data_IF_888379160210
#
_entry.id   IF_888379160210
#
_cell.length_a   1.000
_cell.length_b   1.000
_cell.length_c   1.000
_cell.angle_alpha   90.00
_cell.angle_beta   90.00
_cell.angle_gamma   90.00
#
_symmetry.space_group_name_H-M   'P 1'
#
loop_
_entity.id
_entity.type
_entity.pdbx_description
1 polymer ?
#
# COMPACT_ATOMS: atom_id res chain seq x y z
N UNK A 1 -5.27 9.21 8.04
CA UNK A 1 -3.64 9.01 8.72
C UNK A 1 -3.83 8.25 9.97
N UNK A 2 -3.06 7.01 9.68
CA UNK A 2 -2.83 6.24 11.59
C UNK A 2 -1.56 6.40 11.56
N UNK A 3 -1.16 5.91 13.14
CA UNK A 3 -0.12 5.99 13.87
C UNK A 3 0.37 4.39 12.90
N UNK A 4 1.69 3.94 13.23
CA UNK A 4 2.17 2.91 13.10
C UNK A 4 1.34 1.72 13.94
N UNK A 5 0.95 1.51 15.08
CA UNK A 5 -0.05 0.92 15.07
C UNK A 5 -0.99 0.58 15.25
N UNK A 6 -2.14 1.67 14.71
CA UNK A 6 -3.35 1.76 14.22
C UNK A 6 -3.23 0.79 13.01
N UNK A 7 -2.37 0.72 12.07
CA UNK A 7 -2.11 0.36 10.81
C UNK A 7 -1.81 -1.17 11.00
N UNK A 8 -1.07 -1.90 12.22
CA UNK A 8 -0.75 -3.26 12.43
C UNK A 8 -2.02 -3.54 12.94
N UNK A 9 -2.82 -3.25 13.87
CA UNK A 9 -4.01 -3.52 14.36
C UNK A 9 -5.11 -3.74 13.50
N UNK A 10 -4.73 -3.38 12.85
CA UNK A 10 -5.62 -3.21 11.48
C UNK A 10 -5.47 -4.27 10.19
N UNK A 11 -4.22 -4.92 10.71
CA UNK A 11 -4.01 -6.17 9.55
C UNK A 11 -3.21 -5.65 8.26
N UNK A 12 -3.43 -4.15 8.18
CA UNK A 12 -2.47 -3.58 6.75
C UNK A 12 -1.24 -4.34 6.31
N UNK A 13 -0.68 -5.08 6.92
CA UNK A 13 0.38 -5.58 6.62
C UNK A 13 0.60 -7.27 7.29
N UNK A 14 -0.67 -7.46 7.49
CA UNK A 14 -0.86 -9.18 7.05
C UNK A 14 -1.11 -9.58 8.92
N UNK A 15 -1.32 -11.09 9.02
CA UNK A 15 -1.52 -11.28 10.56
C UNK A 15 0.07 -11.37 11.25
N UNK A 16 0.95 -11.53 10.97
CA UNK A 16 2.02 -11.65 11.22
C UNK A 16 2.71 -10.34 11.70
N UNK A 17 3.35 -9.74 12.22
CA UNK A 17 4.07 -8.23 11.94
C UNK A 17 5.52 -8.52 12.82
N UNK A 18 6.28 -9.06 12.29
CA UNK A 18 8.36 -9.15 13.03
C UNK A 18 8.23 -7.72 13.41
N UNK A 19 8.93 -7.73 14.80
CA UNK A 19 9.27 -6.70 15.33
C UNK A 19 10.34 -5.79 14.00
N UNK A 20 11.35 -6.62 13.86
CA UNK A 20 12.29 -5.74 11.99
C UNK A 20 11.23 -5.21 11.37
N UNK A 21 10.10 -5.67 10.69
CA UNK A 21 9.04 -4.83 9.97
C UNK A 21 8.37 -3.78 10.66
N UNK A 22 7.93 -3.84 12.47
CA UNK A 22 6.97 -2.95 13.08
C UNK A 22 8.34 -1.95 12.69
N UNK A 23 9.55 -1.99 12.75
CA UNK A 23 10.28 -0.79 13.45
C UNK A 23 11.29 -0.04 11.74
N UNK A 24 10.40 -1.05 10.57
CA UNK A 24 10.27 0.01 9.24
C UNK A 24 9.29 0.76 8.73
N UNK A 25 7.97 0.60 9.38
CA UNK A 25 6.94 1.38 9.51
C UNK A 25 7.05 2.33 10.19
N UNK A 26 6.88 4.04 9.13
CA UNK A 26 6.93 5.14 9.72
C UNK A 26 6.00 5.25 11.12
N UNK A 27 6.40 6.33 11.73
CA UNK A 27 5.07 6.79 12.93
C UNK A 27 3.71 7.43 12.43
N UNK A 28 3.60 7.58 10.51
CA UNK A 28 2.83 8.26 10.54
C UNK A 28 2.77 7.61 9.19
N UNK A 29 1.51 6.65 8.70
CA UNK A 29 1.13 6.14 7.71
C UNK A 29 -0.02 6.90 7.04
N UNK A 30 -0.22 7.02 5.65
CA UNK A 30 -1.51 7.77 5.17
C UNK A 30 -1.25 7.49 3.75
N UNK A 31 -2.73 6.51 3.34
CA UNK A 31 -2.78 6.15 2.40
C UNK A 31 -3.42 6.96 1.29
N UNK A 32 -3.74 7.13 0.34
CA UNK A 32 -4.40 7.72 -0.53
C UNK A 32 -5.61 7.59 -1.04
N UNK A 33 -6.66 8.36 -1.16
CA UNK A 33 -8.15 7.54 -1.33
C UNK A 33 -8.55 8.56 -3.04
N UNK A 34 -9.04 7.80 -3.87
CA UNK A 34 -10.01 8.21 -4.87
C UNK A 34 -8.30 8.01 -5.71
N UNK A 35 -8.29 9.44 -6.56
CA UNK A 35 -7.65 9.57 -7.96
C UNK A 35 -6.38 10.39 -7.49
N UNK A 36 -6.26 10.15 -6.03
CA UNK A 36 -4.41 11.17 -5.28
C UNK A 36 -3.50 10.40 -5.53
N UNK A 37 -2.36 10.58 -5.26
CA UNK A 37 -1.25 9.99 -4.80
C UNK A 37 -0.43 11.03 -4.20
N UNK A 38 0.52 10.32 -3.14
CA UNK A 38 1.30 10.91 -2.56
C UNK A 38 2.70 11.21 -2.75
N UNK A 39 3.42 11.62 -2.94
CA UNK A 39 4.58 11.84 -3.72
C UNK A 39 5.92 13.14 -3.25
N UNK A 40 7.12 12.53 -2.85
CA UNK A 40 7.85 13.54 -2.88
C UNK A 40 8.25 14.54 -4.26
N UNK A 41 7.31 14.91 -5.19
CA UNK A 41 7.60 15.36 -6.00
C UNK A 41 8.89 15.84 -6.46
N UNK A 42 9.88 16.12 -5.45
CA UNK A 42 10.72 17.50 -6.12
C UNK A 42 12.00 16.37 -5.59
N UNK A 43 11.91 15.05 -4.78
CA UNK A 43 12.91 14.71 -4.82
C UNK A 43 12.61 13.20 -5.45
N UNK A 44 11.35 12.70 -6.51
CA UNK A 44 11.10 11.42 -7.62
C UNK A 44 10.61 11.57 -8.52
N UNK A 45 11.20 13.16 -9.15
CA UNK A 45 10.63 13.53 -10.33
C UNK A 45 10.45 12.67 -11.60
N UNK A 46 10.74 11.61 -11.59
CA UNK A 46 10.92 10.35 -12.12
C UNK A 46 9.47 9.35 -12.43
N UNK A 47 9.07 9.51 -11.26
CA UNK A 47 7.70 8.86 -10.41
C UNK A 47 6.41 9.85 -10.96
N UNK A 48 6.79 10.76 -10.93
CA UNK A 48 5.60 12.17 -11.42
C UNK A 48 5.20 11.44 -12.56
N UNK A 49 5.26 11.53 -13.87
CA UNK A 49 4.97 11.64 -14.70
C UNK A 49 3.56 10.63 -15.36
N UNK A 50 3.81 9.27 -14.18
CA UNK A 50 2.98 8.47 -14.05
C UNK A 50 2.01 8.20 -14.15
N UNK A 51 0.88 7.68 -15.58
CA UNK A 51 -0.53 7.70 -15.55
C UNK A 51 -0.98 6.85 -14.51
N UNK A 52 -0.81 6.22 -13.68
CA UNK A 52 -1.57 5.25 -12.75
C UNK A 52 -0.20 5.05 -11.50
N UNK A 53 -1.36 4.97 -10.28
CA UNK A 53 -0.82 4.39 -9.42
C UNK A 53 -1.56 3.65 -8.55
N UNK A 54 -0.77 2.80 -7.32
CA UNK A 54 -1.92 1.91 -6.19
C UNK A 54 -0.81 2.04 -5.44
N UNK A 55 -1.64 1.53 -4.28
CA UNK A 55 -1.18 0.98 -2.78
C UNK A 55 -2.37 1.79 -2.15
N UNK A 56 -3.49 2.41 -2.28
CA UNK A 56 -4.48 2.36 -1.59
C UNK A 56 -5.45 1.21 -1.13
N UNK A 57 -5.97 1.18 -0.36
CA UNK A 57 -6.89 -0.40 0.52
C UNK A 57 -8.61 -0.32 -0.47
N UNK A 58 -8.77 0.26 -1.66
CA UNK A 58 -9.82 -0.01 -2.48
C UNK A 58 -9.86 -1.40 -3.20
N UNK A 59 -11.38 -2.28 -3.08
CA UNK A 59 -11.23 -3.18 -4.26
C UNK A 59 -10.73 -3.15 -5.42
N UNK A 60 -10.66 -1.87 -6.20
CA UNK A 60 -9.90 -1.92 -7.36
C UNK A 60 -8.56 -1.74 -7.18
N UNK A 61 -8.11 -1.53 -6.31
CA UNK A 61 -6.60 -1.31 -5.62
C UNK A 61 -6.10 -2.83 -5.39
N UNK A 62 -6.92 -3.79 -4.33
CA UNK A 62 -6.26 -4.58 -3.92
C UNK A 62 -6.38 -5.65 -4.66
N UNK A 63 -7.87 -6.31 -5.27
CA UNK A 63 -7.40 -7.43 -6.22
C UNK A 63 -7.09 -7.85 -7.36
N UNK A 64 -6.54 -8.66 -7.76
CA UNK A 64 -5.61 -9.04 -8.24
C UNK A 64 -5.95 -10.71 -9.12
N UNK A 65 -6.65 -10.59 -10.44
CA UNK A 65 -6.85 -11.88 -10.40
C UNK A 65 -6.21 -13.29 -10.60
N UNK A 66 -6.68 -14.10 -9.92
CA UNK A 66 -6.59 -15.47 -10.19
C UNK A 66 -6.75 -16.57 -11.08
N UNK A 67 -5.88 -16.80 -11.99
CA UNK A 67 -6.08 -18.08 -13.04
C UNK A 67 -5.60 -19.24 -12.96
N UNK A 68 -6.20 -19.96 -13.22
CA UNK A 68 -5.62 -20.99 -12.96
C UNK A 68 -6.64 -22.33 -13.77
N UNK A 69 -5.96 -23.09 -14.89
CA UNK A 69 -6.08 -23.91 -15.74
C UNK A 69 -6.08 -25.67 -15.29
N UNK A 70 -7.00 -26.38 -15.03
CA UNK A 70 -6.45 -27.97 -14.86
C UNK A 70 -6.40 -28.39 -16.37
N UNK A 71 -5.60 -29.47 -16.66
CA UNK A 71 -5.43 -30.19 -17.28
C UNK A 71 -6.87 -30.80 -17.66
N UNK A 72 -7.44 -31.38 -18.56
CA UNK A 72 -8.02 -32.93 -18.38
C UNK A 72 -7.51 -34.49 -18.30
#
# INVERSE_FOLDING_TARGET
>A
MLTRADAIDRGLFGAHVSATAAERIGDVLVIANGATTLMRTKHEPNHFPFPGHHGGLTDDELYVPLVHATAQ
#
